data_IF_004315038003
#
_entry.id   IF_004315038003
#
_cell.length_a   1.000
_cell.length_b   1.000
_cell.length_c   1.000
_cell.angle_alpha   90.00
_cell.angle_beta   90.00
_cell.angle_gamma   90.00
#
_symmetry.space_group_name_H-M   'P 1'
#
loop_
_entity.id
_entity.type
_entity.pdbx_description
1 polymer ?
#
# COMPACT_ATOMS: atom_id res chain seq x y z
N UNK A 1 3.48 -18.12 -3.58
CA UNK A 1 3.18 -17.24 -2.33
C UNK A 1 3.77 -15.54 -2.14
N UNK A 2 5.38 -15.70 -3.07
CA UNK A 2 5.81 -14.13 -3.06
C UNK A 2 4.77 -13.19 -4.19
N UNK A 3 4.13 -13.88 -5.22
CA UNK A 3 2.95 -13.46 -6.31
C UNK A 3 2.00 -12.69 -5.67
N UNK A 4 1.11 -13.48 -4.51
CA UNK A 4 0.51 -12.82 -4.14
C UNK A 4 0.52 -11.89 -2.79
N UNK A 5 1.74 -12.33 -2.31
CA UNK A 5 2.21 -10.75 -1.23
C UNK A 5 2.35 -9.65 -2.02
N UNK A 6 3.25 -9.67 -3.29
CA UNK A 6 3.43 -8.34 -4.52
C UNK A 6 1.94 -7.75 -4.73
N UNK A 7 1.20 -8.42 -5.44
CA UNK A 7 -0.49 -8.48 -5.59
C UNK A 7 -0.99 -7.75 -4.40
N UNK A 8 -0.89 -7.92 -3.05
CA UNK A 8 -1.65 -7.09 -1.80
C UNK A 8 -1.05 -5.93 -1.74
N UNK A 9 0.60 -6.20 -2.05
CA UNK A 9 1.48 -5.14 -1.45
C UNK A 9 0.93 -3.55 -2.56
N UNK A 10 0.80 -4.09 -3.86
CA UNK A 10 0.34 -3.28 -4.90
C UNK A 10 -1.00 -2.37 -5.07
N UNK A 11 -1.87 -3.54 -3.96
CA UNK A 11 -3.20 -2.88 -4.17
C UNK A 11 -3.62 -2.08 -3.02
N UNK A 12 -2.30 -2.09 -1.89
CA UNK A 12 -2.22 -1.62 -1.15
C UNK A 12 -2.05 -0.11 -1.21
N UNK A 13 -1.02 0.24 -1.60
CA UNK A 13 -0.18 1.38 -2.72
C UNK A 13 -1.47 2.05 -3.98
N UNK A 14 -1.94 1.14 -4.44
CA UNK A 14 -2.79 2.05 -5.09
C UNK A 14 -4.17 2.64 -3.94
N UNK A 15 -4.61 1.70 -3.24
CA UNK A 15 -5.26 2.28 -1.92
C UNK A 15 -5.12 3.55 -1.53
N UNK A 16 -3.70 3.90 -1.19
CA UNK A 16 -3.07 5.19 -0.99
C UNK A 16 -3.26 6.20 -1.39
N UNK A 17 -3.46 6.00 -3.35
CA UNK A 17 -3.52 6.87 -4.42
C UNK A 17 -5.34 7.23 -4.50
N UNK A 18 -5.84 6.17 -4.27
CA UNK A 18 -7.33 6.28 -4.96
C UNK A 18 -8.45 6.36 -3.74
N UNK A 19 -8.22 6.73 -2.48
CA UNK A 19 -8.42 6.81 -1.53
C UNK A 19 -8.75 8.77 -1.42
N UNK A 20 -7.86 9.41 -1.11
CA UNK A 20 -7.47 10.59 -1.27
C UNK A 20 -8.80 11.50 -2.54
N UNK A 21 -8.52 10.70 -3.92
CA UNK A 21 -8.90 11.32 -5.06
C UNK A 21 -10.94 11.15 -4.65
N UNK A 22 -10.82 10.07 -4.00
CA UNK A 22 -12.41 9.81 -3.78
C UNK A 22 -13.21 10.37 -2.65
N UNK A 23 -11.74 10.79 -1.83
CA UNK A 23 -12.44 11.50 -0.69
C UNK A 23 -12.68 13.27 -1.69
N UNK A 24 -11.55 13.33 -2.14
CA UNK A 24 -11.74 14.51 -3.08
C UNK A 24 -13.09 14.95 -3.50
N UNK A 25 -12.82 13.45 -4.43
CA UNK A 25 -14.31 13.73 -5.74
C UNK A 25 -16.05 13.59 -4.76
N UNK A 26 -15.94 13.83 -3.37
CA UNK A 26 -16.67 13.92 -1.91
C UNK A 26 -17.58 12.29 -2.20
N UNK A 27 -16.94 11.04 -3.05
CA UNK A 27 -17.28 10.04 -3.27
C UNK A 27 -17.07 9.30 -1.43
N UNK A 28 -16.34 9.43 -0.78
CA UNK A 28 -16.19 8.96 0.92
C UNK A 28 -15.26 10.31 1.50
N UNK A 29 -16.06 9.92 2.68
CA UNK A 29 -15.55 10.56 3.98
C UNK A 29 -14.52 11.09 4.34
N UNK A 30 -14.16 11.83 4.84
CA UNK A 30 -12.78 12.14 5.25
C UNK A 30 -12.09 11.31 6.29
N UNK A 31 -12.96 10.52 7.20
CA UNK A 31 -12.53 9.66 7.91
C UNK A 31 -12.88 8.22 7.81
N UNK A 32 -13.39 8.35 6.47
CA UNK A 32 -13.15 6.72 5.78
C UNK A 32 -11.95 6.91 5.06
N UNK A 33 -11.59 7.47 4.44
CA UNK A 33 -10.19 8.50 3.78
C UNK A 33 -9.17 7.65 4.70
N UNK A 34 -8.97 8.81 5.64
CA UNK A 34 -8.02 8.06 6.50
C UNK A 34 -7.68 6.85 6.96
N UNK A 35 -8.85 6.39 7.39
CA UNK A 35 -9.21 4.81 7.28
C UNK A 35 -8.39 3.66 6.52
N UNK A 36 -8.99 3.97 5.19
CA UNK A 36 -8.43 3.32 4.04
C UNK A 36 -6.84 3.51 3.78
N UNK A 37 -6.79 4.84 3.97
CA UNK A 37 -4.91 5.51 4.41
C UNK A 37 -4.02 4.38 4.82
N UNK A 38 -4.71 4.32 6.55
CA UNK A 38 -3.71 3.49 7.19
C UNK A 38 -3.83 2.43 6.92
N UNK A 39 -5.36 1.59 6.17
CA UNK A 39 -5.25 0.32 6.06
C UNK A 39 -3.96 -0.05 4.57
N UNK A 40 -4.22 1.00 3.59
CA UNK A 40 -3.50 0.69 2.62
C UNK A 40 -2.13 0.83 2.90
N UNK A 41 -1.63 1.66 3.88
CA UNK A 41 0.06 1.51 4.57
C UNK A 41 0.34 0.40 4.64
N UNK A 42 -0.49 -0.24 6.27
CA UNK A 42 -0.56 -1.20 6.89
C UNK A 42 -0.14 -2.58 5.63
N UNK A 43 -1.37 -2.67 4.84
CA UNK A 43 -0.93 -3.89 3.63
C UNK A 43 0.15 -3.44 2.91
N UNK A 44 0.38 -2.29 2.20
CA UNK A 44 1.64 -2.39 1.48
C UNK A 44 2.69 -2.54 1.83
N UNK A 45 2.92 -1.76 3.03
CA UNK A 45 4.41 -2.07 3.76
C UNK A 45 4.86 -3.02 4.72
N UNK A 46 3.38 -3.46 5.08
CA UNK A 46 3.51 -4.84 6.09
C UNK A 46 3.94 -5.86 4.63
N UNK A 47 3.14 -6.30 3.94
CA UNK A 47 3.49 -6.98 2.47
C UNK A 47 4.89 -6.68 1.71
N UNK A 48 5.44 -5.61 1.77
CA UNK A 48 6.32 -5.56 1.20
C UNK A 48 7.54 -6.22 1.59
N UNK A 49 7.52 -6.14 3.09
CA UNK A 49 9.06 -6.39 3.34
C UNK A 49 9.16 -8.12 3.46
N UNK A 50 8.04 -8.75 3.36
CA UNK A 50 8.47 -9.98 2.75
C UNK A 50 8.76 -10.36 1.57
N UNK A 51 8.54 -9.46 0.49
CA UNK A 51 9.03 -10.28 -1.01
C UNK A 51 10.33 -9.07 -1.51
N UNK A 52 10.59 -7.75 -0.55
CA UNK A 52 11.60 -7.19 -0.92
C UNK A 52 13.29 -8.18 -0.91
N UNK A 53 13.77 -8.30 -2.17
CA UNK A 53 14.90 -8.86 -1.55
C UNK A 53 16.32 -7.61 -1.21
N UNK A 54 16.70 -8.33 -0.29
CA UNK A 54 17.85 -7.18 -0.22
C UNK A 54 19.18 -7.36 -1.16
N UNK A 55 19.33 -7.00 -1.58
CA UNK A 55 20.49 -6.20 -2.71
C UNK A 55 21.92 -6.49 -2.49
N UNK A 56 22.63 -7.50 -2.60
CA UNK A 56 23.84 -7.79 -1.96
C UNK A 56 25.34 -6.85 -2.62
N UNK A 57 25.07 -6.38 -3.17
CA UNK A 57 25.63 -5.51 -4.03
C UNK A 57 25.86 -3.77 -3.39
N UNK A 58 24.87 -3.58 -2.33
CA UNK A 58 25.09 -2.07 -2.16
C UNK A 58 26.11 -2.35 -0.88
N UNK A 59 26.62 -3.32 -0.35
CA UNK A 59 27.51 -3.64 0.51
C UNK A 59 28.99 -3.77 0.12
N UNK A 60 29.32 -4.06 -1.49
CA UNK A 60 30.56 -4.54 -2.10
C UNK A 60 31.40 -2.84 -2.69
#
# INVERSE_FOLDING_TARGET
MRTALQTISFLGLALTVIAPLLAWAGGISLETNKTLLVAGMVLWFGTALFWIKHDPSANA
#
